data_IF_541796237759
#
_entry.id   IF_541796237759
#
_cell.length_a   1.000
_cell.length_b   1.000
_cell.length_c   1.000
_cell.angle_alpha   90.00
_cell.angle_beta   90.00
_cell.angle_gamma   90.00
#
_symmetry.space_group_name_H-M   'P 1'
#
loop_
_entity.id
_entity.type
_entity.pdbx_description
1 polymer ?
#
# COMPACT_ATOMS: atom_id res chain seq x y z
N UNK A 1 -5.97 26.56 -20.99
CA UNK A 1 -4.99 27.46 -20.25
C UNK A 1 -5.65 28.88 -19.62
N UNK A 2 -5.54 28.67 -18.13
CA UNK A 2 -6.32 30.12 -17.53
C UNK A 2 -5.18 30.86 -17.29
N UNK A 3 -5.06 32.37 -17.42
CA UNK A 3 -3.80 33.34 -17.05
C UNK A 3 -4.10 33.20 -15.13
N UNK A 4 -3.15 33.75 -14.57
CA UNK A 4 -2.93 33.75 -12.84
C UNK A 4 -4.01 35.09 -12.92
N UNK A 5 -5.08 35.45 -11.71
CA UNK A 5 -5.30 36.51 -11.46
C UNK A 5 -4.62 37.06 -10.22
N UNK A 6 -4.13 38.42 -11.08
CA UNK A 6 -3.06 39.63 -10.36
C UNK A 6 -3.24 39.99 -8.76
N UNK A 7 -2.50 39.75 -8.03
CA UNK A 7 -2.87 40.23 -6.45
C UNK A 7 -1.57 40.47 -6.01
N UNK A 8 -1.43 41.79 -6.10
CA UNK A 8 -0.15 42.61 -6.14
C UNK A 8 0.64 42.46 -5.01
N UNK A 9 -0.40 41.77 -4.11
CA UNK A 9 0.60 41.94 -1.66
C UNK A 9 1.32 40.15 -2.28
N UNK A 10 1.22 39.48 -2.72
CA UNK A 10 1.52 38.26 -1.91
C UNK A 10 2.91 38.22 -3.42
N UNK A 11 3.49 39.03 -4.07
CA UNK A 11 3.95 39.29 -5.52
C UNK A 11 5.55 39.12 -5.07
N UNK A 12 6.08 38.55 -3.68
CA UNK A 12 7.37 38.98 -3.53
C UNK A 12 8.23 37.94 -3.74
N UNK A 13 7.42 36.87 -2.81
CA UNK A 13 8.61 35.64 -2.97
C UNK A 13 7.71 34.00 -3.16
N UNK A 14 6.24 34.38 -3.89
CA UNK A 14 5.31 33.36 -4.13
C UNK A 14 5.08 33.35 -5.34
N UNK A 15 4.50 32.36 -6.05
CA UNK A 15 3.53 32.01 -7.30
C UNK A 15 2.65 30.99 -7.22
N UNK A 16 1.41 31.80 -7.68
CA UNK A 16 0.59 30.70 -7.69
C UNK A 16 -0.44 30.41 -8.82
N UNK A 17 -0.97 28.89 -9.11
CA UNK A 17 -1.98 29.19 -10.26
C UNK A 17 -2.72 28.19 -10.11
N UNK A 18 -3.68 27.96 -10.74
CA UNK A 18 -5.05 26.81 -10.51
C UNK A 18 -4.62 25.53 -9.50
N UNK A 19 -3.58 24.78 -9.56
CA UNK A 19 -3.06 23.66 -9.60
C UNK A 19 -1.73 23.40 -8.40
N UNK A 20 -1.53 24.52 -8.12
CA UNK A 20 0.25 24.59 -7.32
C UNK A 20 0.62 26.04 -7.04
N UNK A 21 1.62 25.67 -6.40
CA UNK A 21 2.26 26.95 -5.96
C UNK A 21 3.82 27.30 -5.77
N UNK A 22 4.80 27.74 -5.93
CA UNK A 22 5.62 27.91 -6.08
C UNK A 22 6.57 28.86 -5.18
N UNK A 23 7.39 28.69 -4.19
CA UNK A 23 7.94 29.83 -3.36
C UNK A 23 9.89 29.89 -3.21
N UNK A 24 10.15 30.62 -3.16
CA UNK A 24 11.60 31.03 -2.23
C UNK A 24 12.00 32.10 -1.75
N UNK A 25 12.53 31.20 -0.77
CA UNK A 25 12.89 31.97 0.89
C UNK A 25 14.57 32.88 -0.02
N UNK A 26 15.34 34.00 1.07
CA UNK A 26 15.98 34.74 1.05
C UNK A 26 17.62 33.67 0.98
N UNK A 27 17.30 32.30 1.58
CA UNK A 27 18.22 31.12 1.86
C UNK A 27 18.84 30.36 0.84
N UNK A 28 18.17 31.35 -0.66
CA UNK A 28 18.30 29.88 -1.69
C UNK A 28 17.43 28.64 -1.84
N UNK A 29 17.05 28.40 -1.06
CA UNK A 29 15.80 26.96 -1.21
C UNK A 29 14.63 27.65 -1.52
N UNK A 30 14.16 27.04 -2.72
CA UNK A 30 12.81 26.70 -4.01
C UNK A 30 12.11 25.79 -3.41
N UNK A 31 10.68 26.12 -3.46
CA UNK A 31 9.52 24.91 -3.11
C UNK A 31 8.53 24.74 -4.19
N UNK A 32 8.07 24.05 -4.40
CA UNK A 32 7.06 24.04 -5.68
C UNK A 32 6.38 22.56 -4.82
N UNK A 33 5.27 22.88 -4.78
CA UNK A 33 3.50 22.62 -4.41
C UNK A 33 2.87 22.39 -5.65
N UNK A 34 2.45 21.29 -6.29
CA UNK A 34 1.00 21.04 -7.67
C UNK A 34 0.69 19.81 -7.37
N UNK A 35 -0.77 20.13 -8.16
CA UNK A 35 -1.42 18.76 -8.59
C UNK A 35 -1.40 18.31 -9.69
N UNK A 36 -0.57 17.46 -10.23
CA UNK A 36 -0.20 16.80 -11.42
C UNK A 36 -0.84 15.46 -11.83
N UNK A 37 -0.53 14.78 -13.27
CA UNK A 37 -1.48 13.40 -13.34
C UNK A 37 -2.86 13.11 -12.96
N UNK A 38 -3.38 14.32 -13.54
CA UNK A 38 -5.21 14.26 -13.59
C UNK A 38 -5.89 14.88 -12.36
N UNK A 39 -5.13 15.38 -11.18
CA UNK A 39 -5.39 15.51 -10.04
C UNK A 39 -5.13 13.78 -8.89
N UNK A 40 -4.77 13.23 -9.70
CA UNK A 40 -4.03 11.83 -8.66
C UNK A 40 -2.66 12.21 -7.91
N UNK A 41 -2.09 13.08 -8.10
CA UNK A 41 -0.98 13.49 -7.43
C UNK A 41 -0.37 14.69 -6.77
N UNK A 42 -0.09 14.74 -5.56
CA UNK A 42 0.49 15.48 -4.93
C UNK A 42 2.19 16.20 -5.17
N UNK A 43 2.78 16.83 -5.94
CA UNK A 43 3.80 16.90 -6.36
C UNK A 43 4.79 17.70 -5.19
N UNK A 44 5.20 17.24 -4.36
CA UNK A 44 6.29 17.97 -3.89
C UNK A 44 7.90 18.37 -4.30
N UNK A 45 8.45 19.27 -4.68
CA UNK A 45 9.62 19.73 -5.37
C UNK A 45 10.38 20.57 -5.11
N UNK A 46 11.39 20.49 -4.53
CA UNK A 46 12.65 21.59 -3.85
C UNK A 46 13.97 21.59 -4.81
N UNK A 47 14.08 22.85 -4.60
CA UNK A 47 15.91 23.35 -4.80
C UNK A 47 16.65 23.71 -3.58
N UNK A 48 17.26 23.56 -3.72
CA UNK A 48 18.91 24.59 -2.74
C UNK A 48 20.04 25.28 -3.52
N UNK A 49 20.58 26.01 -3.34
CA UNK A 49 21.69 26.33 -4.09
C UNK A 49 22.80 25.72 -2.93
N UNK A 50 24.06 25.65 -3.47
CA UNK A 50 25.06 24.95 -2.45
C UNK A 50 25.45 25.26 -1.61
N UNK A 51 25.58 24.64 -0.21
CA UNK A 51 25.47 24.65 0.82
C UNK A 51 24.37 25.00 1.93
N UNK A 52 23.03 25.11 1.62
CA UNK A 52 21.95 25.25 1.98
C UNK A 52 20.95 23.94 2.00
N UNK A 53 21.27 23.38 1.69
CA UNK A 53 20.74 21.36 2.41
C UNK A 53 20.15 21.42 3.60
N UNK A 54 20.62 21.52 4.80
CA UNK A 54 20.17 21.28 5.71
C UNK A 54 18.69 22.39 5.76
N UNK A 55 18.77 23.58 5.23
CA UNK A 55 17.47 24.13 4.86
C UNK A 55 16.46 23.47 4.36
N UNK A 56 16.91 23.18 3.09
CA UNK A 56 15.86 22.25 2.60
C UNK A 56 15.69 21.24 3.20
N UNK A 57 16.45 20.18 3.72
CA UNK A 57 15.86 19.03 4.49
C UNK A 57 14.81 19.42 5.54
N UNK A 58 14.86 20.65 6.21
CA UNK A 58 14.10 20.90 7.49
C UNK A 58 12.90 21.24 6.56
N UNK A 59 12.41 22.22 5.09
CA UNK A 59 11.59 22.98 4.75
C UNK A 59 10.48 21.69 4.42
N UNK A 60 11.37 20.64 3.89
CA UNK A 60 10.92 19.45 2.80
C UNK A 60 10.18 18.55 3.70
N UNK A 61 10.92 18.77 5.02
CA UNK A 61 9.86 17.58 5.80
C UNK A 61 8.71 18.78 6.88
N UNK A 62 8.64 19.99 6.60
CA UNK A 62 7.45 20.83 7.22
C UNK A 62 6.57 20.67 6.50
N UNK A 63 6.84 20.65 4.76
CA UNK A 63 5.69 20.68 3.75
C UNK A 63 4.98 19.82 3.89
N UNK A 64 6.07 18.19 4.00
CA UNK A 64 5.21 16.78 3.66
C UNK A 64 4.21 16.73 4.56
N UNK A 65 5.02 17.03 6.20
CA UNK A 65 4.09 17.16 7.32
C UNK A 65 2.44 18.09 6.98
N UNK A 66 2.88 19.24 6.54
CA UNK A 66 1.55 20.12 6.39
C UNK A 66 0.65 19.28 4.85
N UNK A 67 1.50 19.20 4.10
CA UNK A 67 0.48 18.01 3.17
C UNK A 67 -0.34 16.83 3.86
N UNK A 68 0.13 15.98 4.14
CA UNK A 68 0.14 14.62 5.43
C UNK A 68 -0.88 14.96 6.56
N UNK A 69 -1.12 16.38 7.18
CA UNK A 69 -1.77 16.87 7.87
C UNK A 69 -3.49 17.01 7.24
N UNK A 70 -3.74 17.69 6.24
CA UNK A 70 -4.36 18.17 5.71
C UNK A 70 -5.27 16.90 4.53
N UNK A 71 -4.38 15.70 4.16
CA UNK A 71 -4.71 14.97 3.91
C UNK A 71 -5.67 13.99 5.34
N UNK A 72 -5.01 14.41 6.43
CA UNK A 72 -5.75 13.03 7.23
C UNK A 72 -7.27 13.73 7.83
N UNK A 73 -6.68 15.43 7.89
CA UNK A 73 -8.21 15.34 8.42
C UNK A 73 -9.40 15.74 7.41
N UNK A 74 -9.03 15.98 5.97
CA UNK A 74 -9.90 16.33 5.37
C UNK A 74 -10.76 15.05 4.08
N UNK A 75 -9.39 13.95 4.19
CA UNK A 75 -10.05 12.69 3.20
C UNK A 75 -9.03 11.06 4.09
N UNK A 76 -9.31 11.24 5.19
CA UNK A 76 -8.80 10.10 6.21
C UNK A 76 -9.03 8.66 5.61
N UNK A 77 -9.68 8.74 4.98
CA UNK A 77 -10.22 6.92 3.99
C UNK A 77 -9.32 6.95 2.95
N UNK A 78 -8.95 7.68 2.50
CA UNK A 78 -8.09 7.81 1.04
C UNK A 78 -6.96 7.17 1.37
N UNK A 79 -6.81 6.13 -0.19
CA UNK A 79 -5.50 5.61 0.52
C UNK A 79 -4.59 6.15 -0.58
N UNK A 80 -3.28 6.60 0.54
CA UNK A 80 -2.27 7.42 -0.33
C UNK A 80 -0.89 6.40 -0.43
N UNK A 81 -0.51 6.54 -1.62
CA UNK A 81 0.86 5.83 -1.78
C UNK A 81 2.30 7.59 -1.88
N UNK A 82 2.81 7.42 -0.79
CA UNK A 82 4.16 8.16 -0.67
C UNK A 82 5.36 7.55 -1.68
N UNK A 83 5.40 8.13 -2.20
CA UNK A 83 6.61 8.04 -3.42
C UNK A 83 7.40 9.06 -3.54
N UNK A 84 9.07 8.51 -3.85
CA UNK A 84 9.98 9.11 -4.27
C UNK A 84 10.14 8.95 -5.59
N UNK A 85 10.75 10.04 -6.35
CA UNK A 85 11.33 10.16 -7.76
C UNK A 85 12.71 9.83 -7.79
N UNK A 86 13.59 9.10 -8.59
CA UNK A 86 14.83 9.11 -8.53
C UNK A 86 15.59 10.46 -8.71
N UNK A 87 16.16 11.24 -8.55
CA UNK A 87 16.66 12.76 -8.60
C UNK A 87 17.63 12.63 -10.00
N UNK A 88 17.59 11.65 -10.57
CA UNK A 88 18.49 11.66 -12.14
C UNK A 88 17.05 11.83 -13.25
N UNK A 89 15.95 11.29 -13.18
CA UNK A 89 14.88 11.94 -13.75
C UNK A 89 14.10 12.72 -13.36
N UNK A 90 14.59 13.89 -12.50
CA UNK A 90 13.93 14.65 -11.92
C UNK A 90 13.96 16.20 -12.99
N UNK A 91 13.32 16.05 -14.09
CA UNK A 91 13.11 17.17 -14.70
C UNK A 91 11.92 17.81 -14.90
N UNK A 92 11.77 19.13 -14.56
CA UNK A 92 10.98 19.56 -14.49
C UNK A 92 10.26 20.17 -16.11
N UNK A 93 9.01 20.53 -16.56
CA UNK A 93 7.82 19.75 -16.06
C UNK A 93 7.41 18.23 -15.56
N UNK A 94 6.82 18.06 -14.24
CA UNK A 94 6.98 16.44 -13.81
C UNK A 94 5.25 16.27 -14.07
N UNK A 95 4.65 16.15 -15.30
CA UNK A 95 3.21 15.71 -15.59
C UNK A 95 2.76 14.42 -15.15
N UNK A 96 3.64 13.15 -15.29
CA UNK A 96 3.25 12.11 -15.23
C UNK A 96 4.35 11.55 -14.55
N UNK A 97 4.23 11.81 -12.60
CA UNK A 97 5.36 11.46 -11.80
C UNK A 97 5.53 9.75 -11.86
N UNK A 98 3.77 8.98 -11.92
CA UNK A 98 4.20 7.51 -11.82
C UNK A 98 4.91 6.72 -13.11
N UNK A 99 4.90 7.69 -14.05
CA UNK A 99 5.92 6.43 -15.24
C UNK A 99 7.19 7.26 -14.91
N UNK A 100 8.26 7.64 -14.01
CA UNK A 100 9.36 7.49 -13.44
C UNK A 100 9.91 6.78 -12.99
N UNK A 101 10.97 6.32 -12.58
CA UNK A 101 11.59 5.80 -11.32
C UNK A 101 11.60 6.35 -10.06
N UNK A 102 10.59 5.62 -9.49
CA UNK A 102 9.89 6.00 -8.10
C UNK A 102 10.21 4.82 -6.93
N UNK A 103 10.53 5.22 -5.58
CA UNK A 103 10.59 4.48 -4.76
C UNK A 103 9.65 4.65 -3.79
N UNK A 104 9.23 3.63 -2.97
CA UNK A 104 8.08 3.95 -2.24
C UNK A 104 8.91 4.19 -0.67
N UNK A 105 8.29 5.57 -0.11
CA UNK A 105 9.02 6.04 0.97
C UNK A 105 9.05 5.06 2.03
N UNK A 106 8.18 4.17 2.24
CA UNK A 106 7.86 2.62 3.15
C UNK A 106 9.76 2.07 2.80
N UNK A 107 10.13 2.00 1.78
CA UNK A 107 11.28 0.64 1.10
C UNK A 107 12.36 1.84 1.09
N UNK A 108 12.46 2.78 1.03
CA UNK A 108 13.52 3.54 1.70
C UNK A 108 13.82 3.95 3.30
N UNK A 109 12.94 4.07 4.01
CA UNK A 109 13.00 3.48 5.42
C UNK A 109 13.46 2.21 5.99
N UNK A 110 12.72 1.52 5.47
CA UNK A 110 13.03 -0.02 5.64
C UNK A 110 14.90 -0.76 5.25
N UNK A 111 15.43 0.24 4.10
CA UNK A 111 16.71 -0.18 3.95
C UNK A 111 17.04 0.58 4.61
N UNK A 112 17.12 1.94 5.27
CA UNK A 112 17.68 3.07 6.45
C UNK A 112 17.91 2.05 7.37
N UNK A 113 16.68 1.42 8.40
CA UNK A 113 16.57 0.88 9.40
C UNK A 113 17.25 -0.60 9.03
N UNK A 114 17.42 -1.05 8.04
CA UNK A 114 18.38 -2.35 7.31
C UNK A 114 19.36 -2.56 7.35
N UNK A 115 19.55 -1.08 7.39
CA UNK A 115 21.42 -0.75 6.55
C UNK A 115 21.98 -1.09 5.21
N UNK A 116 20.88 -1.64 4.21
CA UNK A 116 21.12 -1.85 3.07
C UNK A 116 21.88 -0.59 2.35
N UNK A 117 22.20 -0.95 1.45
CA UNK A 117 23.44 0.56 0.51
C UNK A 117 22.20 0.32 -0.44
N UNK A 118 21.50 -0.44 -1.14
CA UNK A 118 20.43 -0.18 -2.65
C UNK A 118 19.24 -0.26 -1.82
N UNK A 119 18.63 0.54 -2.96
CA UNK A 119 17.21 0.58 -2.92
C UNK A 119 16.62 -0.53 -4.64
N UNK A 120 16.03 -1.19 -4.50
CA UNK A 120 15.67 -1.88 -5.57
C UNK A 120 14.21 -1.05 -5.94
N UNK A 121 13.94 -0.06 -7.51
CA UNK A 121 12.72 0.38 -7.64
C UNK A 121 11.64 -0.50 -7.28
N UNK A 122 10.31 -0.15 -8.10
CA UNK A 122 9.01 -0.89 -7.81
C UNK A 122 9.21 -2.17 -8.97
N UNK A 123 9.57 -2.02 -9.82
CA UNK A 123 9.66 -2.92 -10.70
C UNK A 123 10.43 -3.73 -11.29
N UNK A 124 11.60 -3.66 -9.75
CA UNK A 124 12.51 -4.81 -9.69
C UNK A 124 14.11 -5.03 -10.51
N UNK A 125 13.47 -3.88 -11.14
CA UNK A 125 14.91 -4.03 -12.65
C UNK A 125 16.25 -3.33 -12.22
N UNK A 126 16.10 -2.32 -11.61
CA UNK A 126 16.83 -1.09 -10.74
C UNK A 126 17.33 -1.21 -9.75
N UNK A 127 18.46 -1.08 -9.11
CA UNK A 127 19.27 -0.82 -8.10
C UNK A 127 20.34 0.56 -7.84
N UNK A 128 19.39 1.41 -7.11
CA UNK A 128 20.44 2.97 -6.75
C UNK A 128 20.57 2.60 -5.52
N UNK A 129 21.63 3.44 -5.37
CA UNK A 129 22.37 3.69 -3.79
C UNK A 129 21.25 4.51 -3.18
N UNK A 130 20.91 4.20 -1.90
CA UNK A 130 20.44 5.25 -0.97
C UNK A 130 20.62 6.57 -1.12
N UNK A 131 21.74 6.90 -0.90
CA UNK A 131 22.94 8.18 -0.86
C UNK A 131 22.50 8.80 -2.05
N UNK A 132 22.33 7.94 -3.25
CA UNK A 132 22.17 8.82 -4.73
C UNK A 132 20.41 9.19 -4.78
N UNK A 133 19.31 8.83 -4.06
CA UNK A 133 18.27 9.48 -3.98
C UNK A 133 17.69 10.13 -2.56
N UNK A 134 18.60 10.07 -1.64
CA UNK A 134 18.66 11.25 -0.53
C UNK A 134 19.98 11.95 -0.43
N UNK A 135 20.47 12.98 -1.47
CA UNK A 135 21.76 13.31 -1.54
C UNK A 135 21.97 14.01 -0.85
N UNK A 136 21.27 14.73 -0.13
CA UNK A 136 21.30 15.54 1.16
C UNK A 136 20.78 15.49 2.43
N UNK A 137 20.63 14.51 2.58
CA UNK A 137 20.22 14.03 3.70
C UNK A 137 21.13 13.12 5.02
N UNK A 138 21.71 13.52 5.91
CA UNK A 138 22.00 12.67 6.71
C UNK A 138 21.21 10.92 6.98
N UNK A 139 21.88 9.84 7.05
CA UNK A 139 21.16 8.71 7.11
C UNK A 139 21.46 8.68 8.43
N UNK A 140 22.88 9.26 9.01
CA UNK A 140 22.65 8.91 10.70
C UNK A 140 21.87 9.08 11.72
N UNK A 141 20.81 10.42 11.02
CA UNK A 141 20.53 11.08 11.83
C UNK A 141 18.69 10.73 11.23
N UNK A 142 18.27 9.50 11.36
CA UNK A 142 17.20 8.82 10.92
C UNK A 142 16.02 9.57 11.48
N UNK A 143 15.52 10.07 12.50
CA UNK A 143 14.82 10.61 13.07
C UNK A 143 14.77 12.16 12.72
N UNK A 144 15.53 12.63 11.49
CA UNK A 144 15.03 14.08 11.10
C UNK A 144 15.41 13.85 9.64
N UNK A 145 15.01 12.66 9.06
CA UNK A 145 14.64 12.55 7.56
C UNK A 145 13.50 13.35 7.08
N UNK A 146 13.91 13.88 5.94
CA UNK A 146 12.65 15.21 5.54
C UNK A 146 11.43 14.02 4.72
N UNK A 147 11.44 13.00 4.32
CA UNK A 147 10.63 11.61 4.12
C UNK A 147 9.28 11.35 4.82
N UNK A 148 10.12 11.94 5.97
CA UNK A 148 8.77 11.35 7.23
C UNK A 148 8.12 12.56 7.39
N UNK A 149 8.08 13.77 6.78
CA UNK A 149 7.35 14.75 7.06
C UNK A 149 7.01 15.10 8.69
N UNK A 150 7.44 14.41 9.88
CA UNK A 150 7.64 14.59 10.90
C UNK A 150 6.79 13.61 12.05
N UNK A 151 6.66 12.42 11.03
CA UNK A 151 5.98 11.22 11.80
C UNK A 151 7.00 10.68 12.21
N UNK A 152 6.81 9.62 13.46
CA UNK A 152 8.04 8.80 13.83
C UNK A 152 7.72 8.09 12.93
N UNK A 153 9.76 7.35 12.98
CA UNK A 153 9.96 6.30 11.76
C UNK A 153 9.26 5.30 11.85
N UNK A 154 8.97 4.66 13.31
CA UNK A 154 8.45 3.57 13.84
C UNK A 154 6.75 3.47 13.21
N UNK A 155 6.54 4.96 13.34
CA UNK A 155 4.86 5.21 12.30
C UNK A 155 4.97 4.74 10.91
N UNK A 156 6.11 5.35 10.19
CA UNK A 156 6.06 5.10 9.32
C UNK A 156 6.54 3.76 8.64
N UNK A 157 7.28 2.72 9.91
CA UNK A 157 7.11 1.88 9.46
C UNK A 157 6.08 0.51 9.99
N UNK A 158 5.68 1.38 11.04
CA UNK A 158 4.52 0.37 11.91
C UNK A 158 3.14 0.77 11.23
N UNK A 159 2.84 1.95 10.56
CA UNK A 159 1.87 2.19 9.86
C UNK A 159 1.66 1.10 8.51
N UNK A 160 2.49 1.02 8.57
CA UNK A 160 3.08 -0.79 7.93
C UNK A 160 3.28 -2.22 9.06
N UNK A 161 3.33 -2.07 10.41
CA UNK A 161 2.57 -2.95 11.50
C UNK A 161 0.80 -3.26 11.59
N UNK A 162 -0.12 -1.79 11.70
CA UNK A 162 -0.96 -1.41 11.41
C UNK A 162 -1.65 -1.91 10.22
N UNK A 163 -1.13 -0.94 8.92
CA UNK A 163 -1.26 -1.56 7.84
C UNK A 163 -0.43 -2.60 7.32
N UNK A 164 0.70 -3.38 7.68
CA UNK A 164 0.57 -4.42 7.37
C UNK A 164 0.53 -5.51 8.83
N UNK A 165 -0.86 -5.65 9.39
CA UNK A 165 -1.24 -6.94 10.21
C UNK A 165 0.34 -8.01 9.54
N UNK A 166 0.52 -8.78 10.55
CA UNK A 166 1.93 -9.81 10.54
C UNK A 166 1.84 -10.62 9.20
N UNK A 167 2.37 -10.49 8.17
CA UNK A 167 2.18 -11.42 6.91
C UNK A 167 0.40 -11.82 7.04
N UNK A 168 -0.49 -11.40 7.38
CA UNK A 168 -1.91 -12.29 7.32
C UNK A 168 -2.12 -12.29 6.27
N UNK A 169 -2.18 -13.68 5.94
CA UNK A 169 -2.24 -14.24 4.28
C UNK A 169 -3.36 -13.23 3.75
N UNK A 170 -4.04 -12.56 3.05
CA UNK A 170 -5.11 -11.84 2.67
C UNK A 170 -5.97 -12.34 3.34
N UNK A 171 -6.62 -11.54 4.42
CA UNK A 171 -7.34 -12.03 5.36
C UNK A 171 -8.66 -11.76 4.91
N UNK A 172 -9.49 -12.72 4.53
CA UNK A 172 -10.81 -12.79 3.30
C UNK A 172 -11.68 -12.72 4.70
N UNK A 173 -12.87 -11.66 4.50
CA UNK A 173 -14.14 -11.56 5.56
C UNK A 173 -15.11 -11.85 5.16
N UNK A 174 -15.91 -11.86 5.75
CA UNK A 174 -17.54 -12.61 5.16
C UNK A 174 -18.40 -11.23 4.12
N UNK A 175 -17.82 -10.43 3.71
CA UNK A 175 -17.95 -9.72 2.68
C UNK A 175 -17.45 -10.32 1.63
N UNK A 176 -16.30 -11.07 1.30
CA UNK A 176 -15.40 -11.56 0.73
C UNK A 176 -16.04 -13.07 -0.43
N UNK A 177 -17.27 -13.50 0.14
CA UNK A 177 -17.87 -15.04 0.02
C UNK A 177 -18.11 -14.85 -1.33
N UNK A 178 -18.45 -13.40 -2.01
CA UNK A 178 -19.11 -13.98 -3.50
C UNK A 178 -17.96 -13.89 -3.86
N UNK A 179 -16.79 -13.24 -3.75
CA UNK A 179 -15.38 -13.44 -4.22
C UNK A 179 -15.36 -14.76 -4.36
N UNK A 180 -14.99 -15.54 -3.20
CA UNK A 180 -14.57 -16.90 -3.00
C UNK A 180 -15.14 -17.91 -3.58
N UNK A 181 -16.57 -17.72 -3.75
CA UNK A 181 -17.83 -18.30 -4.68
C UNK A 181 -17.75 -19.05 -5.83
N UNK A 182 -16.99 -17.22 -6.60
CA UNK A 182 -16.59 -17.20 -7.55
C UNK A 182 -15.87 -17.90 -8.23
N UNK A 183 -14.54 -17.75 -7.76
CA UNK A 183 -13.32 -18.26 -7.95
C UNK A 183 -13.12 -19.80 -8.33
N UNK A 184 -14.10 -20.09 -6.52
CA UNK A 184 -13.57 -21.64 -6.72
C UNK A 184 -15.00 -22.50 -7.15
N UNK A 185 -16.06 -21.79 -7.97
CA UNK A 185 -17.13 -22.10 -9.13
C UNK A 185 -17.27 -22.13 -9.71
N UNK A 186 -17.18 -20.69 -10.46
CA UNK A 186 -17.41 -20.29 -11.82
C UNK A 186 -16.46 -20.23 -12.40
N UNK A 187 -15.15 -19.99 -11.82
CA UNK A 187 -13.97 -19.88 -12.76
C UNK A 187 -12.87 -21.46 -12.44
N UNK A 188 -13.12 -22.15 -11.75
CA UNK A 188 -12.43 -23.01 -11.27
C UNK A 188 -12.66 -24.29 -11.60
N UNK A 189 -14.44 -24.15 -11.74
CA UNK A 189 -15.44 -25.12 -11.53
C UNK A 189 -15.26 -26.66 -10.44
N UNK A 190 -14.93 -26.60 -8.88
CA UNK A 190 -14.62 -27.28 -7.82
C UNK A 190 -16.42 -27.35 -7.75
N UNK A 191 -16.49 -29.11 -8.12
CA UNK A 191 -17.34 -29.57 -7.30
C UNK A 191 -18.51 -29.22 -5.89
N UNK A 192 -19.24 -28.53 -5.79
CA UNK A 192 -19.91 -28.09 -4.49
C UNK A 192 -19.60 -29.45 -3.57
N UNK A 193 -19.76 -31.11 -3.86
CA UNK A 193 -19.75 -31.62 -3.39
C UNK A 193 -18.58 -32.14 -1.82
N UNK A 194 -17.61 -31.09 -2.44
CA UNK A 194 -16.57 -31.71 -1.85
C UNK A 194 -16.30 -30.29 -0.52
N UNK A 195 -17.45 -29.63 -0.17
CA UNK A 195 -17.73 -28.94 0.67
C UNK A 195 -17.29 -29.42 2.19
N UNK A 196 -17.64 -30.70 2.57
CA UNK A 196 -17.26 -31.38 4.19
C UNK A 196 -16.14 -31.47 4.50
N UNK A 197 -15.35 -31.89 3.19
CA UNK A 197 -13.74 -32.87 3.67
C UNK A 197 -13.03 -31.47 3.49
N UNK A 198 -13.36 -29.99 2.21
CA UNK A 198 -12.40 -29.22 2.37
C UNK A 198 -13.05 -28.35 3.84
N UNK A 199 -14.13 -27.86 4.39
CA UNK A 199 -14.33 -26.98 6.55
C UNK A 199 -13.85 -28.12 7.04
N UNK A 200 -13.44 -29.36 7.20
CA UNK A 200 -12.55 -30.08 7.73
C UNK A 200 -11.18 -29.62 7.93
N UNK A 201 -10.56 -29.55 6.61
CA UNK A 201 -8.82 -28.88 6.23
C UNK A 201 -9.07 -27.36 6.73
N UNK A 202 -10.01 -26.87 6.41
CA UNK A 202 -10.14 -25.39 6.72
C UNK A 202 -9.86 -25.36 8.52
N UNK A 203 -10.97 -26.07 9.31
CA UNK A 203 -10.77 -26.25 10.76
C UNK A 203 -12.47 -26.34 11.43
N UNK A 204 -12.74 -26.35 10.24
CA UNK A 204 -14.20 -26.49 11.09
C UNK A 204 -14.25 -27.55 11.67
N UNK A 205 -15.11 -27.91 12.54
CA UNK A 205 -15.19 -28.86 13.33
C UNK A 205 -16.85 -29.71 12.74
N UNK A 206 -16.56 -31.58 12.48
CA UNK A 206 -17.71 -32.03 11.75
C UNK A 206 -18.99 -31.79 12.52
N UNK A 207 -19.16 -31.67 14.20
CA UNK A 207 -20.42 -31.20 14.26
C UNK A 207 -21.01 -30.39 13.70
N UNK A 208 -20.41 -28.78 13.09
CA UNK A 208 -20.88 -27.75 12.44
C UNK A 208 -21.06 -28.01 11.43
N UNK A 209 -20.25 -28.62 10.77
CA UNK A 209 -20.66 -29.29 9.58
C UNK A 209 -21.76 -30.55 9.19
N UNK A 210 -22.19 -30.87 9.92
CA UNK A 210 -23.17 -32.21 10.47
C UNK A 210 -24.57 -30.79 10.20
N UNK A 211 -24.41 -29.95 11.28
CA UNK A 211 -25.45 -28.75 11.26
C UNK A 211 -25.50 -28.12 10.02
N UNK A 212 -24.44 -27.73 9.28
CA UNK A 212 -24.99 -27.32 8.16
C UNK A 212 -25.79 -28.10 6.90
N UNK A 213 -25.55 -29.63 6.62
CA UNK A 213 -25.80 -30.31 6.02
C UNK A 213 -27.00 -30.60 6.29
N UNK A 214 -27.46 -30.62 8.00
CA UNK A 214 -29.20 -30.51 8.01
C UNK A 214 -30.13 -29.52 7.45
N UNK A 215 -29.87 -28.21 7.90
CA UNK A 215 -29.66 -27.14 7.44
C UNK A 215 -30.24 -26.93 5.97
N UNK A 216 -29.39 -27.21 5.19
CA UNK A 216 -29.16 -27.22 4.06
C UNK A 216 -29.93 -28.22 3.05
N UNK A 217 -30.47 -29.07 3.62
CA UNK A 217 -31.65 -30.59 3.02
C UNK A 217 -30.75 -31.07 2.06
N UNK A 218 -29.15 -31.35 2.14
CA UNK A 218 -28.17 -32.33 0.99
C UNK A 218 -28.06 -30.98 -0.32
N UNK A 219 -28.70 -30.01 -0.38
CA UNK A 219 -28.20 -29.84 -1.62
C UNK A 219 -27.23 -29.12 -1.31
N UNK A 220 -26.07 -29.02 -2.25
CA UNK A 220 -24.40 -29.27 -2.05
C UNK A 220 -24.23 -27.97 -2.30
N UNK A 221 -24.88 -27.09 -2.86
CA UNK A 221 -24.36 -25.95 -3.29
C UNK A 221 -24.90 -24.59 -2.04
N UNK A 222 -25.81 -24.77 -1.66
CA UNK A 222 -26.44 -24.35 -0.24
C UNK A 222 -25.45 -24.71 1.06
N UNK A 223 -24.91 -26.19 0.82
CA UNK A 223 -23.56 -26.64 2.08
C UNK A 223 -22.42 -25.71 1.60
N UNK A 224 -22.12 -25.99 0.46
CA UNK A 224 -21.08 -25.22 -0.07
C UNK A 224 -21.13 -23.93 0.40
N UNK A 225 -21.85 -22.83 -0.37
CA UNK A 225 -21.96 -21.36 0.62
C UNK A 225 -22.03 -21.14 2.23
N UNK A 226 -22.59 -22.20 2.70
CA UNK A 226 -22.72 -21.98 4.86
C UNK A 226 -21.15 -22.55 4.78
N UNK A 227 -20.52 -23.73 4.30
CA UNK A 227 -19.51 -23.77 4.70
C UNK A 227 -18.45 -22.74 4.45
N UNK A 228 -18.22 -22.23 3.45
CA UNK A 228 -17.21 -20.95 2.84
C UNK A 228 -17.75 -19.69 3.92
N UNK A 229 -19.00 -19.28 4.16
CA UNK A 229 -19.38 -18.04 5.15
C UNK A 229 -19.29 -18.93 6.53
N UNK A 230 -19.34 -20.25 6.79
CA UNK A 230 -18.09 -20.31 8.28
C UNK A 230 -16.55 -20.08 8.47
N UNK A 231 -16.36 -20.56 7.48
CA UNK A 231 -14.71 -20.63 6.81
C UNK A 231 -13.79 -19.07 7.37
N UNK A 232 -15.09 -17.99 6.82
CA UNK A 232 -15.06 -16.30 6.52
C UNK A 232 -14.98 -16.20 7.88
N UNK A 233 -16.33 -16.31 8.82
CA UNK A 233 -16.25 -15.93 10.06
C UNK A 233 -15.08 -16.09 10.95
N UNK A 234 -14.32 -17.12 10.61
CA UNK A 234 -13.07 -17.82 11.75
C UNK A 234 -13.53 -18.62 12.47
N UNK A 235 -14.75 -19.33 12.57
CA UNK A 235 -15.42 -20.18 13.22
C UNK A 235 -14.19 -21.25 13.60
N UNK A 236 -15.00 -22.34 14.99
CA UNK A 236 -14.00 -23.18 15.76
C UNK A 236 -12.36 -23.29 15.02
N UNK A 237 -11.72 -24.15 14.59
CA UNK A 237 -10.51 -23.98 14.91
C UNK A 237 -9.77 -23.10 13.73
N UNK A 238 -10.59 -22.75 13.02
CA UNK A 238 -10.02 -21.71 11.07
C UNK A 238 -8.91 -21.06 11.53
N UNK A 239 -8.69 -20.17 12.91
CA UNK A 239 -7.78 -19.77 13.16
C UNK A 239 -6.47 -19.93 13.66
N UNK A 240 -6.85 -20.89 13.67
CA UNK A 240 -5.53 -21.78 14.04
C UNK A 240 -4.86 -22.67 12.99
N UNK A 241 -5.74 -22.98 11.86
CA UNK A 241 -5.48 -23.31 10.59
C UNK A 241 -5.07 -22.48 9.54
N UNK A 242 -4.84 -21.13 10.24
CA UNK A 242 -3.98 -20.03 9.27
C UNK A 242 -5.02 -18.62 8.89
N UNK A 243 -6.54 -19.06 9.38
CA UNK A 243 -7.05 -18.03 9.11
C UNK A 243 -8.12 -17.72 7.75
N UNK A 244 -9.12 -17.12 8.00
CA UNK A 244 -9.48 -17.14 6.67
C UNK A 244 -8.61 -16.56 5.57
N UNK A 245 -8.18 -17.30 4.53
CA UNK A 245 -6.67 -16.61 3.58
C UNK A 245 -6.77 -17.20 2.41
N UNK A 246 -6.68 -16.98 0.87
CA UNK A 246 -6.28 -17.70 0.28
C UNK A 246 -4.85 -18.56 -0.01
N UNK A 247 -3.86 -18.24 0.80
CA UNK A 247 -3.05 -19.43 1.02
C UNK A 247 -3.54 -20.54 2.03
N UNK A 248 -4.38 -20.27 3.19
CA UNK A 248 -4.92 -21.36 4.09
C UNK A 248 -6.16 -22.37 2.92
N UNK A 249 -6.87 -21.32 1.93
CA UNK A 249 -7.81 -22.09 1.04
C UNK A 249 -6.73 -22.95 0.29
N UNK A 250 -5.46 -22.77 -0.44
CA UNK A 250 -5.05 -23.27 -1.20
C UNK A 250 -4.10 -24.38 -0.93
N UNK A 251 -3.68 -24.59 0.40
CA UNK A 251 -3.36 -25.28 1.12
C UNK A 251 -4.32 -26.73 1.20
N UNK A 252 -5.68 -26.40 2.25
CA UNK A 252 -6.80 -27.17 2.00
C UNK A 252 -7.08 -27.73 1.05
N UNK A 253 -7.20 -26.84 -0.29
CA UNK A 253 -7.49 -27.50 -1.38
C UNK A 253 -6.33 -28.63 -1.89
N UNK A 254 -4.86 -28.39 -1.92
CA UNK A 254 -4.43 -29.41 -2.24
C UNK A 254 -4.54 -30.46 -1.37
N UNK A 255 -4.58 -30.51 -0.19
CA UNK A 255 -4.67 -31.50 0.80
C UNK A 255 -6.28 -32.52 0.53
N UNK A 256 -7.44 -31.85 -0.14
CA UNK A 256 -8.51 -32.67 -0.83
C UNK A 256 -8.20 -33.19 -2.17
N UNK A 257 -6.83 -32.89 -2.51
CA UNK A 257 -6.41 -33.38 -4.04
C UNK A 257 -6.93 -32.72 -5.33
N UNK A 258 -7.12 -31.32 -4.82
CA UNK A 258 -7.94 -30.18 -5.72
C UNK A 258 -6.54 -29.52 -6.16
N UNK A 259 -6.15 -29.83 -6.58
CA UNK A 259 -4.09 -29.35 -6.89
C UNK A 259 -4.16 -28.36 -8.15
N UNK A 260 -5.05 -28.87 -8.88
CA UNK A 260 -5.44 -27.53 -10.13
C UNK A 260 -5.79 -26.42 -9.69
N UNK A 261 -6.95 -26.23 -8.99
CA UNK A 261 -7.55 -25.23 -8.01
C UNK A 261 -6.41 -24.86 -6.81
N UNK A 262 -5.60 -25.53 -6.19
CA UNK A 262 -4.85 -25.01 -4.90
C UNK A 262 -3.96 -24.30 -6.37
N UNK A 263 -3.50 -24.60 -7.01
CA UNK A 263 -2.15 -24.05 -8.07
C UNK A 263 -2.20 -22.23 -8.80
N UNK A 264 -3.93 -22.61 -8.68
CA UNK A 264 -4.54 -21.55 -9.72
C UNK A 264 -4.44 -19.93 -8.53
N UNK A 265 -4.99 -20.68 -7.63
CA UNK A 265 -5.33 -19.62 -6.20
C UNK A 265 -3.69 -19.03 -5.64
N UNK A 266 -3.07 -20.28 -5.70
CA UNK A 266 -1.76 -19.39 -5.55
C UNK A 266 -1.21 -18.23 -6.52
N UNK A 267 -0.98 -18.91 -7.67
CA UNK A 267 -0.60 -18.09 -8.77
C UNK A 267 -1.36 -16.43 -9.13
N UNK A 268 -2.12 -16.72 -8.58
CA UNK A 268 -3.61 -15.68 -8.34
C UNK A 268 -3.65 -14.81 -7.56
N UNK A 269 -3.18 -15.18 -5.80
CA UNK A 269 -3.43 -14.32 -4.67
C UNK A 269 -1.94 -15.18 -3.78
N UNK A 270 -1.41 -15.47 -4.05
CA UNK A 270 -0.48 -15.88 -3.01
C UNK A 270 1.09 -15.17 -3.66
#
# INVERSE_FOLDING_TARGET
>A
MAQPQEDDKLKRRCTFWKNGLYWSNGHGVGSLVEIVDESQCVLVMMSCEKGYSDNLVSLRRDVIGEVMSVYKDSCPSLEVKELVIDPKELAYPVNTPRERTVYSVKVVMSAIVKREEFLVNATGTRRTRLKEILTDESLSDISNLSLLGGQDIKEVIEVTEEFKTPLTPINLDINDLDIVIKELTSDQHLPCAVWRRLGLQLGLYDPRLVDIDTDCRGQSEHCFHACMSAWLRGDDKVREKGGPSWSSLATALDTIEEKPVASYIRDKYC
#
